data_IF_264150528271
#
_entry.id   IF_264150528271
#
_cell.length_a   1.000
_cell.length_b   1.000
_cell.length_c   1.000
_cell.angle_alpha   90.00
_cell.angle_beta   90.00
_cell.angle_gamma   90.00
#
_symmetry.space_group_name_H-M   'P 1'
#
loop_
_entity.id
_entity.type
_entity.pdbx_description
1 polymer ?
#
# COMPACT_ATOMS: atom_id res chain seq x y z
N UNK A 1 7.69 -20.06 -2.37
CA UNK A 1 8.00 -18.91 -3.94
C UNK A 1 8.44 -17.69 -2.98
N UNK A 2 9.74 -17.55 -4.20
CA UNK A 2 10.01 -15.97 -3.83
C UNK A 2 9.34 -14.85 -3.90
N UNK A 3 9.31 -13.95 -3.25
CA UNK A 3 8.58 -12.55 -3.33
C UNK A 3 8.88 -11.65 -3.31
N UNK A 4 9.61 -10.82 -4.03
CA UNK A 4 9.92 -9.41 -4.14
C UNK A 4 8.96 -8.02 -3.78
N UNK A 5 9.41 -6.92 -3.07
CA UNK A 5 8.65 -6.21 -2.33
C UNK A 5 9.04 -5.02 -2.60
N UNK A 6 8.27 -4.21 -3.17
CA UNK A 6 8.70 -2.90 -3.25
C UNK A 6 7.46 -1.98 -3.09
N UNK A 7 7.40 -0.53 -2.47
CA UNK A 7 6.44 0.44 -2.28
C UNK A 7 7.07 1.93 -2.05
N UNK A 8 5.91 2.91 -2.37
CA UNK A 8 6.38 4.39 -2.07
C UNK A 8 7.77 5.19 -3.15
N UNK A 9 7.64 3.82 -4.43
CA UNK A 9 8.41 4.27 -5.45
C UNK A 9 8.64 5.88 -5.81
N UNK A 10 7.59 6.29 -5.63
CA UNK A 10 7.18 8.02 -6.26
C UNK A 10 7.91 7.99 -7.54
N UNK A 11 7.90 7.47 -8.47
CA UNK A 11 8.28 7.14 -9.72
C UNK A 11 7.67 8.87 -10.22
N UNK A 12 7.19 9.58 -10.21
CA UNK A 12 6.59 10.58 -10.40
C UNK A 12 7.62 12.01 -9.56
N UNK A 13 8.33 11.65 -8.98
CA UNK A 13 9.16 12.70 -8.38
C UNK A 13 10.57 12.49 -9.01
N UNK A 14 11.06 11.15 -8.94
CA UNK A 14 11.96 10.81 -9.81
C UNK A 14 12.09 8.96 -10.01
N UNK A 15 12.63 9.16 -11.28
CA UNK A 15 12.20 7.36 -11.87
C UNK A 15 13.32 6.80 -11.40
N UNK A 16 12.65 5.06 -10.88
CA UNK A 16 13.20 4.32 -10.52
C UNK A 16 13.49 3.17 -11.16
N UNK A 17 14.17 1.89 -11.28
CA UNK A 17 14.58 1.17 -11.40
C UNK A 17 14.52 0.13 -10.96
N UNK A 18 13.88 -1.10 -10.77
CA UNK A 18 14.04 -2.37 -10.00
C UNK A 18 15.04 -3.40 -11.10
N UNK A 19 15.97 -3.73 -10.32
CA UNK A 19 17.12 -4.09 -11.68
C UNK A 19 17.67 -5.42 -10.77
N UNK A 20 17.07 -5.74 -9.74
CA UNK A 20 17.68 -7.02 -9.01
C UNK A 20 16.02 -8.06 -8.34
N UNK A 21 15.65 -8.88 -9.07
CA UNK A 21 14.96 -9.80 -8.71
C UNK A 21 15.27 -10.75 -9.48
N UNK A 22 16.18 -11.29 -8.71
CA UNK A 22 17.18 -12.86 -9.45
C UNK A 22 16.47 -13.98 -8.58
N UNK A 23 15.87 -15.00 -9.13
CA UNK A 23 15.60 -16.33 -8.83
C UNK A 23 13.71 -15.70 -8.14
N UNK A 24 13.54 -14.73 -8.40
CA UNK A 24 11.83 -14.29 -8.29
C UNK A 24 10.91 -14.42 -8.87
N UNK A 25 9.91 -15.37 -8.25
CA UNK A 25 8.48 -15.81 -8.46
C UNK A 25 7.15 -14.82 -8.81
N UNK A 26 7.27 -14.12 -7.75
CA UNK A 26 6.15 -12.98 -7.69
C UNK A 26 6.93 -11.48 -7.16
N UNK A 27 6.50 -10.47 -7.70
CA UNK A 27 6.97 -9.13 -7.39
C UNK A 27 5.68 -8.82 -7.24
N UNK A 28 5.34 -7.87 -5.63
CA UNK A 28 4.47 -7.07 -5.11
C UNK A 28 4.75 -5.58 -5.13
N UNK A 29 3.61 -5.06 -5.75
CA UNK A 29 4.19 -3.46 -5.64
C UNK A 29 2.89 -2.78 -5.05
N UNK A 30 3.60 -2.62 -3.43
CA UNK A 30 2.17 -2.24 -2.44
C UNK A 30 2.05 -0.74 -2.44
N UNK A 31 1.54 -0.08 -3.06
CA UNK A 31 1.07 1.78 -3.56
C UNK A 31 2.39 2.33 -3.55
N UNK A 32 1.31 3.92 -3.86
CA UNK A 32 2.61 4.90 -4.20
C UNK A 32 3.56 4.62 -5.07
N UNK A 33 3.17 4.01 -6.37
CA UNK A 33 4.18 3.46 -7.10
C UNK A 33 4.74 4.27 -8.26
N UNK A 34 3.84 5.57 -8.80
CA UNK A 34 3.93 6.39 -9.95
C UNK A 34 2.58 6.53 -10.20
N UNK A 35 2.83 8.65 -10.15
CA UNK A 35 1.54 8.96 -10.96
C UNK A 35 0.89 8.30 -12.19
N UNK A 36 -0.27 8.76 -12.88
CA UNK A 36 -0.49 8.02 -14.19
C UNK A 36 0.45 8.51 -15.52
N UNK A 37 1.24 9.52 -15.39
CA UNK A 37 2.17 10.00 -16.30
C UNK A 37 3.57 9.19 -16.05
N UNK A 38 3.91 8.41 -14.95
CA UNK A 38 5.02 8.10 -14.69
C UNK A 38 5.16 6.29 -14.72
N UNK A 39 3.78 5.89 -14.13
CA UNK A 39 3.46 4.42 -14.00
C UNK A 39 3.63 3.66 -15.51
N UNK A 40 2.90 4.73 -16.38
CA UNK A 40 3.69 3.39 -18.13
C UNK A 40 5.36 3.39 -17.83
N UNK A 41 5.92 4.53 -17.83
CA UNK A 41 7.24 4.50 -18.28
C UNK A 41 7.80 3.48 -17.36
N UNK A 42 7.07 3.81 -15.91
CA UNK A 42 8.16 2.16 -14.70
C UNK A 42 7.21 1.05 -15.54
N UNK A 43 6.51 0.71 -15.43
CA UNK A 43 6.32 -0.72 -15.92
C UNK A 43 6.51 -1.07 -17.43
N UNK A 44 6.66 0.08 -18.63
CA UNK A 44 7.41 -0.38 -19.59
C UNK A 44 8.87 -0.45 -19.17
N UNK A 45 9.37 -0.13 -18.36
CA UNK A 45 10.73 -0.69 -18.01
C UNK A 45 11.15 -2.08 -16.88
N UNK A 46 10.19 -1.83 -16.23
CA UNK A 46 10.00 -3.07 -15.59
C UNK A 46 9.41 -4.62 -16.58
N UNK A 47 8.74 -4.45 -17.94
CA UNK A 47 8.41 -5.57 -18.89
C UNK A 47 9.71 -5.73 -19.49
N UNK A 48 10.54 -4.58 -19.87
CA UNK A 48 11.56 -4.78 -21.00
C UNK A 48 12.88 -5.66 -20.01
N UNK A 49 12.68 -5.13 -18.79
CA UNK A 49 13.83 -6.21 -18.11
C UNK A 49 13.14 -7.99 -17.27
N UNK A 50 12.32 -7.25 -17.35
CA UNK A 50 11.38 -9.03 -16.37
C UNK A 50 10.31 -9.26 -17.73
N UNK A 51 9.90 -9.63 -18.44
CA UNK A 51 8.68 -9.75 -19.45
C UNK A 51 7.77 -10.69 -19.08
N UNK A 52 8.39 -11.99 -18.08
CA UNK A 52 7.08 -12.88 -17.96
C UNK A 52 6.90 -13.03 -16.30
N UNK A 53 7.55 -11.92 -15.69
CA UNK A 53 7.39 -12.08 -14.17
C UNK A 53 5.96 -11.40 -13.90
N UNK A 54 5.29 -12.65 -13.14
CA UNK A 54 3.91 -11.89 -12.51
C UNK A 54 4.19 -11.08 -11.18
N UNK A 55 3.75 -10.07 -11.17
CA UNK A 55 2.99 -9.00 -11.05
C UNK A 55 2.09 -8.49 -10.15
N UNK A 56 1.73 -7.94 -8.78
CA UNK A 56 0.82 -7.75 -7.63
C UNK A 56 1.22 -6.14 -7.57
N UNK A 57 0.39 -5.16 -8.05
CA UNK A 57 0.14 -4.04 -7.70
C UNK A 57 -1.21 -3.96 -6.94
N UNK A 58 -1.25 -3.10 -5.85
CA UNK A 58 -1.75 -2.22 -4.87
C UNK A 58 -1.97 -0.65 -4.96
N UNK A 59 -3.22 0.05 -5.09
CA UNK A 59 -2.96 1.69 -4.77
C UNK A 59 -3.00 1.88 -3.72
N UNK A 60 -1.80 2.66 -3.76
CA UNK A 60 -1.80 3.84 -2.51
C UNK A 60 -2.70 5.16 -2.48
N UNK A 61 -2.71 6.01 -2.02
CA UNK A 61 -2.89 7.24 -2.03
C UNK A 61 -2.39 8.49 -3.20
N UNK A 62 -1.06 8.44 -3.55
CA UNK A 62 -0.85 9.35 -4.35
C UNK A 62 -0.96 8.41 -5.90
N UNK A 63 -1.14 7.29 -5.84
CA UNK A 63 -1.57 7.21 -7.16
C UNK A 63 -3.35 7.20 -7.88
N UNK A 64 -3.82 8.24 -7.11
CA UNK A 64 -5.08 8.94 -7.10
C UNK A 64 -4.83 10.21 -7.49
N UNK A 65 -3.55 11.37 -7.07
CA UNK A 65 -3.54 12.26 -7.11
C UNK A 65 -3.97 12.85 -8.36
N UNK A 66 -4.67 14.09 -8.65
CA UNK A 66 -5.07 15.04 -9.78
C UNK A 66 -6.44 14.35 -9.98
N UNK A 67 -7.03 13.70 -9.56
CA UNK A 67 -8.22 13.15 -10.63
C UNK A 67 -9.29 12.50 -9.50
N UNK A 68 -10.27 11.97 -10.11
CA UNK A 68 -11.41 11.63 -9.49
C UNK A 68 -11.40 10.20 -8.86
N UNK A 69 -11.58 9.54 -7.86
CA UNK A 69 -11.37 8.34 -7.81
C UNK A 69 -11.45 7.23 -8.76
N UNK A 70 -12.83 7.44 -9.52
CA UNK A 70 -13.05 6.03 -10.26
C UNK A 70 -12.26 6.57 -11.47
N UNK A 71 -12.07 7.82 -11.78
CA UNK A 71 -10.97 7.80 -12.92
C UNK A 71 -9.53 7.57 -12.93
N UNK A 72 -8.61 7.83 -11.74
CA UNK A 72 -7.51 7.27 -11.07
C UNK A 72 -7.48 5.84 -10.98
N UNK A 73 -8.77 5.15 -10.74
CA UNK A 73 -8.46 3.65 -10.55
C UNK A 73 -8.68 3.07 -12.28
N UNK A 74 -9.70 3.56 -13.31
CA UNK A 74 -9.66 2.98 -14.44
C UNK A 74 -8.96 3.03 -14.83
N UNK A 75 -7.62 4.26 -14.77
CA UNK A 75 -6.66 4.88 -15.79
C UNK A 75 -5.39 3.56 -15.03
N UNK A 76 -5.52 3.40 -13.92
CA UNK A 76 -4.28 2.80 -13.43
C UNK A 76 -4.79 1.44 -14.15
N UNK A 77 -5.69 0.71 -13.61
CA UNK A 77 -6.69 -0.50 -14.38
C UNK A 77 -6.02 -0.89 -15.69
N UNK A 78 -5.86 0.04 -16.46
CA UNK A 78 -6.02 0.43 -18.04
C UNK A 78 -4.87 0.33 -18.16
N UNK A 79 -3.75 0.85 -17.35
CA UNK A 79 -2.10 0.76 -17.47
C UNK A 79 -1.43 -0.38 -17.38
N UNK A 80 -2.41 -0.62 -16.26
CA UNK A 80 -1.72 -2.30 -15.48
C UNK A 80 -2.15 -3.51 -16.31
N UNK A 81 -3.51 -3.58 -16.54
CA UNK A 81 -3.49 -4.36 -17.65
C UNK A 81 -3.12 -4.03 -19.38
N UNK A 82 -2.86 -3.10 -19.59
CA UNK A 82 -1.53 -3.01 -20.71
C UNK A 82 -0.27 -3.78 -20.79
N UNK A 83 0.17 -4.24 -19.26
CA UNK A 83 1.52 -4.61 -18.73
C UNK A 83 1.15 -5.55 -18.55
N UNK A 84 0.21 -6.14 -18.42
CA UNK A 84 -0.38 -7.58 -17.69
C UNK A 84 0.02 -7.81 -16.71
N UNK A 85 -0.31 -6.40 -15.92
CA UNK A 85 0.39 -6.38 -14.16
C UNK A 85 -1.20 -6.64 -13.40
N UNK A 86 -1.00 -7.29 -12.22
CA UNK A 86 -2.49 -7.66 -11.59
C UNK A 86 -2.82 -6.15 -10.45
N UNK A 87 -3.74 -6.01 -11.16
CA UNK A 87 -4.09 -4.34 -10.00
C UNK A 87 -4.91 -5.26 -8.96
N UNK A 88 -4.59 -5.19 -7.77
CA UNK A 88 -5.86 -5.39 -6.62
C UNK A 88 -6.60 -4.16 -6.31
N UNK A 89 -7.66 -3.98 -5.77
CA UNK A 89 -8.27 -2.98 -5.30
C UNK A 89 -9.42 -3.32 -4.45
N UNK A 90 -9.52 -4.01 -3.43
CA UNK A 90 -10.16 -4.70 -2.50
C UNK A 90 -10.77 -5.72 -3.49
N UNK A 91 -9.38 -6.28 -4.03
CA UNK A 91 -9.84 -7.39 -4.37
C UNK A 91 -8.55 -8.42 -4.69
N UNK A 92 -9.12 -10.09 -4.80
CA UNK A 92 -7.94 -10.83 -4.08
C UNK A 92 -7.80 -11.74 -5.51
N UNK A 93 -6.85 -12.67 -4.97
CA UNK A 93 -6.23 -13.31 -6.53
C UNK A 93 -5.87 -14.73 -5.60
N UNK A 94 -5.74 -16.15 -6.38
CA UNK A 94 -4.93 -17.12 -5.59
C UNK A 94 -4.18 -17.20 -6.67
N UNK A 95 -2.83 -17.40 -6.48
CA UNK A 95 -1.73 -17.71 -7.01
C UNK A 95 -1.18 -18.51 -6.53
N UNK A 96 -1.14 -19.77 -7.24
CA UNK A 96 -0.60 -20.95 -7.05
C UNK A 96 -1.61 -21.96 -5.59
N UNK A 97 -1.14 -21.97 -4.12
CA UNK A 97 -2.30 -21.59 -3.11
C UNK A 97 -2.04 -21.27 -2.15
N UNK A 98 -1.69 -19.94 -2.52
CA UNK A 98 -1.72 -18.58 -1.96
C UNK A 98 -2.78 -17.71 -2.19
N UNK A 99 -3.93 -17.03 -1.48
CA UNK A 99 -4.18 -16.20 -1.42
C UNK A 99 -3.37 -15.05 -1.32
N UNK A 100 -3.35 -13.81 -2.07
CA UNK A 100 -3.26 -12.55 -1.83
C UNK A 100 -4.58 -12.06 -1.94
N UNK A 101 -5.00 -10.73 -1.23
CA UNK A 101 -5.92 -9.78 -1.08
C UNK A 101 -5.12 -8.20 -1.52
N UNK A 102 -5.31 -7.55 -1.80
CA UNK A 102 -5.30 -6.00 -2.11
C UNK A 102 -5.90 -5.04 -2.03
N UNK A 103 -5.39 -3.81 -1.17
CA UNK A 103 -6.34 -2.85 -0.80
C UNK A 103 -5.17 -1.48 -0.52
N UNK A 104 -6.04 -0.38 -0.57
CA UNK A 104 -5.22 0.35 -0.13
C UNK A 104 -5.67 1.08 1.36
N UNK A 105 -6.74 0.04 1.86
CA UNK A 105 -7.27 0.00 3.70
C UNK A 105 -7.25 1.17 4.28
N UNK A 106 -6.61 2.41 3.75
CA UNK A 106 -7.05 3.95 4.67
C UNK A 106 -7.02 4.15 5.58
N UNK A 107 -7.81 4.76 6.32
CA UNK A 107 -7.61 4.62 7.86
C UNK A 107 -8.85 5.06 8.81
N UNK A 108 -9.03 4.24 10.14
CA UNK A 108 -10.29 4.92 11.03
C UNK A 108 -10.06 6.20 11.93
N UNK A 109 -8.39 6.50 11.84
CA UNK A 109 -8.32 8.00 12.71
C UNK A 109 -8.19 7.52 14.19
N UNK A 110 -8.50 5.84 14.52
CA UNK A 110 -8.71 5.58 16.09
C UNK A 110 -7.80 6.01 16.63
N UNK A 111 -6.75 5.52 16.70
CA UNK A 111 -5.17 5.01 17.31
C UNK A 111 -4.79 6.33 17.50
N UNK A 112 -5.01 7.56 17.24
CA UNK A 112 -5.06 8.91 18.23
C UNK A 112 -5.63 9.01 18.99
N UNK A 113 -6.58 8.72 19.80
CA UNK A 113 -7.15 8.75 20.96
C UNK A 113 -8.42 9.28 20.63
N UNK A 114 -8.21 10.71 19.55
CA UNK A 114 -9.63 11.62 19.60
C UNK A 114 -9.75 11.92 18.21
N UNK A 115 -10.95 10.76 17.23
CA UNK A 115 -11.14 10.54 15.94
C UNK A 115 -10.82 12.08 15.48
N UNK A 116 -12.13 12.47 16.14
CA UNK A 116 -12.55 13.94 15.54
C UNK A 116 -11.58 15.07 15.20
N UNK A 117 -10.97 14.82 16.76
CA UNK A 117 -9.43 16.00 16.01
C UNK A 117 -8.68 15.53 14.98
N UNK A 118 -8.30 14.44 14.62
CA UNK A 118 -7.38 13.61 13.62
C UNK A 118 -8.07 14.31 12.49
N UNK A 119 -9.40 13.93 12.25
CA UNK A 119 -10.10 13.63 11.05
C UNK A 119 -10.45 15.17 10.54
N UNK A 120 -10.54 16.06 11.48
CA UNK A 120 -10.15 17.87 11.41
C UNK A 120 -8.67 17.76 10.86
N UNK A 121 -8.09 17.56 11.61
CA UNK A 121 -6.88 17.72 11.17
C UNK A 121 -6.24 17.32 9.84
N UNK A 122 -6.72 16.12 9.31
CA UNK A 122 -6.63 15.76 7.45
C UNK A 122 -6.92 16.60 6.60
N UNK A 123 -8.56 16.96 7.17
CA UNK A 123 -9.02 17.38 6.19
C UNK A 123 -8.38 18.99 5.71
N UNK A 124 -7.95 19.42 6.90
CA UNK A 124 -7.30 20.82 7.16
C UNK A 124 -5.90 20.91 6.47
N UNK A 125 -5.18 20.03 6.44
CA UNK A 125 -3.36 20.02 6.65
C UNK A 125 -3.30 18.71 5.59
N UNK A 126 -3.86 17.71 5.06
CA UNK A 126 -3.23 16.90 4.05
C UNK A 126 -3.48 16.92 2.86
N UNK A 127 -2.75 17.05 1.72
CA UNK A 127 -2.84 16.85 0.50
C UNK A 127 -4.39 16.21 -0.23
N UNK A 128 -4.40 15.07 0.53
CA UNK A 128 -5.52 14.00 -0.42
C UNK A 128 -6.44 14.74 -0.51
N UNK A 129 -6.61 15.41 0.52
CA UNK A 129 -8.50 16.39 0.49
C UNK A 129 -7.94 17.10 -0.50
N UNK A 130 -7.00 17.30 -0.89
CA UNK A 130 -6.89 18.89 -1.75
C UNK A 130 -6.49 17.76 -3.57
N UNK A 131 -5.85 16.81 -3.69
CA UNK A 131 -5.71 16.19 -4.63
C UNK A 131 -6.49 15.00 -5.16
N UNK A 132 -7.58 14.75 -4.25
CA UNK A 132 -8.43 13.40 -4.71
C UNK A 132 -9.66 13.62 -4.67
N UNK A 133 -10.74 13.36 -5.36
CA UNK A 133 -11.59 14.21 -5.56
C UNK A 133 -13.00 12.79 -5.69
N UNK A 134 -14.43 13.11 -5.03
CA UNK A 134 -14.90 12.22 -5.58
C UNK A 134 -15.81 12.43 -7.05
N UNK A 135 -16.37 11.28 -7.00
CA UNK A 135 -16.74 11.48 -8.73
C UNK A 135 -17.89 13.26 -9.24
N UNK A 136 -18.44 12.98 -8.32
CA UNK A 136 -19.42 14.39 -7.84
C UNK A 136 -18.25 15.63 -7.79
N UNK A 137 -16.72 15.74 -7.85
CA UNK A 137 -16.09 16.80 -7.95
C UNK A 137 -15.76 17.08 -6.42
N UNK A 138 -16.26 16.53 -5.44
CA UNK A 138 -16.53 16.71 -4.34
C UNK A 138 -15.01 16.42 -3.72
N UNK A 139 -13.83 17.38 -2.75
CA UNK A 139 -12.75 16.50 -2.64
C UNK A 139 -13.19 15.38 -1.42
N UNK A 140 -12.03 14.85 -1.33
CA UNK A 140 -11.91 13.81 -0.35
C UNK A 140 -11.90 14.06 1.33
N UNK A 141 -12.68 13.92 1.95
CA UNK A 141 -12.64 13.71 3.26
C UNK A 141 -12.34 12.98 4.01
N UNK A 142 -11.56 13.02 5.26
CA UNK A 142 -11.50 12.03 6.38
C UNK A 142 -12.91 10.76 6.60
N UNK A 143 -13.73 11.88 6.25
CA UNK A 143 -15.19 10.95 6.87
C UNK A 143 -15.30 10.00 5.45
N UNK A 144 -14.91 10.40 4.36
CA UNK A 144 -14.99 9.28 3.21
C UNK A 144 -13.95 8.24 3.39
N UNK A 145 -12.85 8.27 3.67
CA UNK A 145 -11.44 7.38 4.06
C UNK A 145 -11.66 6.56 5.03
N UNK A 146 -12.58 7.02 5.85
CA UNK A 146 -13.18 6.16 7.32
C UNK A 146 -14.53 5.17 6.81
N UNK A 147 -14.86 5.37 5.97
CA UNK A 147 -15.66 5.13 5.31
C UNK A 147 -14.57 3.44 4.14
N UNK A 148 -14.40 3.72 3.53
CA UNK A 148 -13.35 3.30 2.71
C UNK A 148 -12.69 2.08 3.75
N UNK A 149 -12.24 2.23 4.68
CA UNK A 149 -11.64 1.72 5.87
C UNK A 149 -11.84 0.37 6.37
N UNK A 150 -13.36 1.14 6.52
CA UNK A 150 -14.47 -0.35 6.82
C UNK A 150 -14.61 -0.94 5.90
N UNK A 151 -15.07 -0.55 4.68
CA UNK A 151 -15.31 -1.71 3.32
C UNK A 151 -14.14 -2.27 2.94
N UNK A 152 -12.79 -1.66 3.35
CA UNK A 152 -11.14 -3.12 3.21
C UNK A 152 -11.28 -3.60 4.15
N UNK A 153 -11.74 -3.55 5.67
CA UNK A 153 -11.92 -4.64 6.51
C UNK A 153 -12.33 -5.58 6.37
N UNK A 154 -13.93 -5.22 5.84
CA UNK A 154 -15.04 -6.29 5.57
C UNK A 154 -14.73 -7.17 4.48
N UNK A 155 -14.09 -6.21 3.56
CA UNK A 155 -13.51 -6.99 2.46
C UNK A 155 -12.35 -7.81 2.80
N UNK A 156 -11.47 -7.70 3.46
CA UNK A 156 -10.03 -8.43 3.62
C UNK A 156 -10.98 -9.68 4.67
N UNK A 157 -11.48 -9.62 5.71
CA UNK A 157 -12.29 -10.42 6.77
C UNK A 157 -13.19 -11.44 5.65
N UNK A 158 -14.15 -10.93 4.72
CA UNK A 158 -14.84 -11.76 3.87
C UNK A 158 -14.01 -12.71 3.01
N UNK A 159 -12.75 -12.39 2.59
CA UNK A 159 -11.86 -12.75 1.56
C UNK A 159 -10.95 -13.73 2.38
N UNK A 160 -10.60 -13.50 3.30
CA UNK A 160 -9.69 -14.76 4.27
C UNK A 160 -11.08 -15.73 5.24
N UNK A 161 -11.76 -14.98 5.20
CA UNK A 161 -12.79 -16.78 5.96
C UNK A 161 -12.97 -17.16 4.20
N UNK A 162 -13.31 -16.52 3.01
CA UNK A 162 -13.91 -17.51 2.22
C UNK A 162 -12.72 -18.81 1.43
N UNK A 163 -11.44 -18.26 1.58
CA UNK A 163 -9.96 -18.62 0.82
C UNK A 163 -9.55 -19.97 2.16
N UNK A 164 -10.73 -20.77 2.77
CA UNK A 164 -10.37 -21.57 4.00
C UNK A 164 -9.17 -23.04 3.52
N UNK A 165 -9.26 -23.21 2.24
CA UNK A 165 -8.31 -24.00 1.89
C UNK A 165 -7.29 -23.82 1.18
N UNK A 166 -6.31 -22.80 1.12
CA UNK A 166 -5.42 -22.23 0.99
C UNK A 166 -4.52 -22.52 1.35
N UNK A 167 -2.73 -22.49 1.75
CA UNK A 167 -1.80 -22.87 2.15
C UNK A 167 -1.27 -21.44 3.30
N UNK A 168 -1.38 -20.39 2.26
CA UNK A 168 -1.32 -19.41 2.67
C UNK A 168 -1.53 -18.35 2.40
N UNK A 169 -2.15 -16.89 3.62
CA UNK A 169 -3.06 -15.92 3.08
C UNK A 169 -1.90 -14.81 3.22
N UNK A 170 -1.72 -13.96 2.77
CA UNK A 170 -0.97 -12.75 2.61
C UNK A 170 -2.34 -11.51 1.97
N UNK A 171 -2.32 -10.69 2.72
CA UNK A 171 -2.82 -9.35 2.72
C UNK A 171 -1.85 -8.30 2.35
N UNK A 172 -2.17 -7.32 1.25
CA UNK A 172 -1.46 -6.57 0.99
C UNK A 172 -1.98 -5.05 1.07
N UNK A 173 -1.25 -4.02 2.01
CA UNK A 173 -2.38 -3.12 2.37
C UNK A 173 -1.55 -1.72 1.75
N UNK A 174 -1.55 -0.22 1.36
CA UNK A 174 -0.66 0.93 1.63
C UNK A 174 -0.70 0.78 2.99
N UNK A 175 -1.60 1.61 3.65
CA UNK A 175 -1.74 2.40 5.05
C UNK A 175 -1.95 0.68 5.85
N UNK A 176 -0.62 1.52 7.20
CA UNK A 176 -0.42 0.40 8.24
C UNK A 176 -1.56 -0.43 8.68
N UNK A 177 -2.04 -1.30 9.29
CA UNK A 177 -2.78 -2.46 9.75
C UNK A 177 -2.40 -2.32 11.91
N UNK A 178 -1.42 -1.81 12.06
CA UNK A 178 -0.91 -2.01 13.17
C UNK A 178 0.09 -0.92 13.78
N UNK A 179 -0.16 -0.33 15.13
CA UNK A 179 0.94 0.37 15.47
C UNK A 179 2.05 0.03 16.15
N UNK A 180 2.45 -0.70 16.20
CA UNK A 180 4.37 -1.28 15.94
C UNK A 180 4.82 -1.00 14.46
N UNK A 181 4.42 -1.13 13.59
CA UNK A 181 4.61 -0.76 12.74
C UNK A 181 4.99 0.71 12.12
N UNK A 182 4.34 1.54 12.79
CA UNK A 182 4.92 2.87 12.67
C UNK A 182 6.32 3.16 13.63
N UNK A 183 6.99 4.17 12.85
CA UNK A 183 8.43 4.68 13.59
C UNK A 183 8.18 5.15 15.19
N UNK A 184 9.39 4.35 15.77
CA UNK A 184 9.01 5.56 17.53
C UNK A 184 8.90 7.30 17.41
N UNK A 185 9.75 7.66 16.75
CA UNK A 185 9.58 9.07 16.75
C UNK A 185 8.26 9.32 16.40
N UNK A 186 7.17 9.02 15.75
CA UNK A 186 6.13 9.34 15.39
C UNK A 186 4.95 9.14 16.27
N UNK A 187 5.37 8.17 17.86
CA UNK A 187 4.43 8.32 18.61
C UNK A 187 4.88 8.87 20.06
N UNK A 188 5.51 9.47 20.23
CA UNK A 188 6.49 10.04 21.27
C UNK A 188 4.96 11.44 22.45
N UNK A 189 4.88 12.15 21.42
CA UNK A 189 3.80 13.08 22.13
C UNK A 189 1.96 12.50 21.76
N UNK A 190 1.14 13.22 22.65
CA UNK A 190 0.17 13.08 22.29
C UNK A 190 -0.22 13.52 21.10
N UNK A 191 0.39 14.66 20.39
CA UNK A 191 -0.11 15.60 19.14
C UNK A 191 0.81 14.51 18.12
N UNK A 192 2.06 13.92 18.31
CA UNK A 192 2.43 12.55 17.08
C UNK A 192 1.23 11.45 17.20
N UNK A 193 0.42 11.50 18.05
CA UNK A 193 -0.19 9.92 18.27
C UNK A 193 -1.61 10.62 17.76
N UNK A 194 -2.13 11.60 17.65
CA UNK A 194 -2.98 12.47 17.07
C UNK A 194 -2.87 12.69 15.12
N UNK A 195 -1.32 13.14 15.15
CA UNK A 195 -1.53 13.15 13.68
C UNK A 195 -1.16 11.51 12.70
N UNK A 196 -0.81 10.86 13.99
CA UNK A 196 -0.40 9.20 13.54
C UNK A 196 -1.16 8.69 12.75
N UNK A 197 -2.45 8.80 13.65
CA UNK A 197 -3.88 7.99 12.95
C UNK A 197 -3.92 8.21 11.88
N UNK A 198 -3.79 9.23 10.89
CA UNK A 198 -3.78 8.87 9.64
C UNK A 198 -3.31 8.05 8.76
N UNK A 199 -1.76 7.66 9.13
CA UNK A 199 -0.95 6.75 8.52
C UNK A 199 -1.66 5.20 9.32
N UNK A 200 -1.83 5.06 10.63
CA UNK A 200 -1.75 3.75 10.85
C UNK A 200 -3.55 3.52 11.56
N UNK A 201 -3.92 2.70 11.70
CA UNK A 201 -5.22 2.02 12.21
C UNK A 201 -4.63 0.41 12.72
N UNK A 202 -4.82 0.38 13.93
CA UNK A 202 -4.61 -0.66 15.42
C UNK A 202 -5.98 -1.46 14.93
N UNK A 203 -5.77 -2.76 14.13
CA UNK A 203 -6.70 -3.39 13.96
C UNK A 203 -6.47 -5.04 13.97
N UNK A 204 -6.11 -5.63 15.19
CA UNK A 204 -5.62 -7.23 15.21
C UNK A 204 -6.70 -8.00 15.29
N UNK A 205 -7.92 -7.87 15.12
CA UNK A 205 -9.03 -8.94 15.06
C UNK A 205 -8.87 -8.81 13.36
N UNK A 206 -8.39 -7.74 12.33
CA UNK A 206 -8.40 -7.84 10.74
C UNK A 206 -7.11 -8.48 10.85
N UNK A 207 -6.18 -8.38 11.19
CA UNK A 207 -4.58 -8.76 10.83
C UNK A 207 -4.61 -9.86 11.09
N UNK A 208 -4.88 -10.31 12.23
CA UNK A 208 -4.70 -11.99 12.41
C UNK A 208 -5.14 -12.84 11.77
N UNK A 209 -6.28 -12.62 10.90
CA UNK A 209 -6.98 -13.20 9.71
C UNK A 209 -5.61 -13.96 8.61
N UNK A 210 -4.92 -12.89 8.54
CA UNK A 210 -3.41 -13.17 7.45
C UNK A 210 -2.01 -13.99 7.84
N UNK A 211 -1.37 -14.62 7.27
CA UNK A 211 -0.02 -14.87 7.34
C UNK A 211 0.79 -13.83 7.27
N UNK A 212 0.64 -13.41 6.29
CA UNK A 212 1.63 -12.37 5.60
C UNK A 212 1.03 -11.15 5.85
N UNK A 213 1.46 -9.87 6.41
CA UNK A 213 1.06 -8.89 6.12
C UNK A 213 1.99 -7.64 5.06
N UNK A 214 1.62 -7.41 3.97
CA UNK A 214 2.75 -6.39 3.34
C UNK A 214 2.08 -5.03 3.25
N UNK A 215 2.95 -3.74 3.45
CA UNK A 215 2.37 -2.88 3.69
C UNK A 215 3.47 -1.58 3.47
N UNK A 216 2.89 -0.34 3.09
CA UNK A 216 4.06 0.94 2.45
C UNK A 216 3.50 2.14 3.31
N UNK A 217 3.48 3.40 2.88
CA UNK A 217 2.77 4.71 3.34
C UNK A 217 3.78 5.50 4.25
N UNK A 218 4.26 4.75 4.98
CA UNK A 218 5.03 5.76 6.30
C UNK A 218 6.50 5.87 6.17
N UNK A 219 7.21 5.71 5.11
CA UNK A 219 8.38 5.67 4.64
C UNK A 219 9.77 5.03 5.60
N UNK A 220 8.85 4.15 6.11
CA UNK A 220 9.63 3.22 8.01
C UNK A 220 9.40 1.86 7.49
N UNK A 221 10.54 1.63 7.16
CA UNK A 221 11.07 -0.02 6.70
C UNK A 221 10.64 -1.02 8.12
N UNK A 222 9.85 -1.48 8.93
CA UNK A 222 9.86 -2.07 10.05
C UNK A 222 9.25 -3.24 9.92
N UNK A 223 9.69 -4.35 10.35
CA UNK A 223 9.68 -5.46 9.91
C UNK A 223 9.39 -6.28 11.26
N UNK A 224 7.86 -7.25 12.02
CA UNK A 224 8.40 -7.39 12.68
C UNK A 224 7.08 -8.74 12.93
N UNK A 225 6.60 -9.54 13.93
CA UNK A 225 5.62 -10.31 13.72
C UNK A 225 5.06 -10.22 15.26
N UNK A 226 3.12 -9.57 14.95
CA UNK A 226 2.87 -9.88 15.87
C UNK A 226 1.70 -10.97 15.67
N UNK A 227 1.49 -11.73 17.20
CA UNK A 227 1.00 -12.98 16.80
C UNK A 227 1.43 -13.80 16.29
N UNK A 228 0.52 -14.64 15.02
CA UNK A 228 0.97 -15.21 13.46
C UNK A 228 1.39 -14.44 12.25
N UNK A 229 1.11 -13.60 12.66
CA UNK A 229 1.11 -12.45 11.52
C UNK A 229 2.85 -11.88 11.05
N UNK A 230 3.48 -11.80 9.83
CA UNK A 230 4.56 -11.35 10.03
C UNK A 230 4.35 -10.18 9.31
N UNK A 231 4.89 -9.31 9.21
CA UNK A 231 4.72 -8.06 8.55
C UNK A 231 5.86 -7.53 7.91
N UNK A 232 5.59 -7.52 6.62
CA UNK A 232 7.14 -6.98 5.65
C UNK A 232 6.60 -5.63 4.85
N UNK A 233 7.96 -5.34 4.71
CA UNK A 233 7.47 -3.70 3.58
C UNK A 233 9.07 -3.55 3.15
N UNK A 234 9.49 -2.60 2.24
CA UNK A 234 10.73 -2.13 1.51
C UNK A 234 10.02 -0.79 0.85
N UNK A 235 9.92 0.28 1.61
CA UNK A 235 9.08 1.88 1.02
C UNK A 235 10.70 2.41 0.97
N UNK A 236 10.33 2.63 -0.63
CA UNK A 236 11.74 3.79 -1.19
C UNK A 236 11.64 5.00 -0.18
N UNK A 237 10.30 5.57 -0.37
CA UNK A 237 9.86 6.92 0.21
C UNK A 237 10.53 7.87 -1.20
N UNK A 238 10.22 9.13 -0.72
CA UNK A 238 10.88 10.54 -1.29
C UNK A 238 12.45 10.59 -1.83
N UNK A 239 12.71 10.77 -3.15
CA UNK A 239 14.00 10.72 -3.16
C UNK A 239 14.01 12.03 -4.60
N UNK A 240 15.17 12.95 -4.49
CA UNK A 240 14.68 13.57 -6.09
C UNK A 240 15.51 13.42 -7.20
N UNK A 241 16.64 12.51 -6.46
CA UNK A 241 17.64 11.92 -7.62
C UNK A 241 16.59 10.54 -7.97
N UNK A 242 17.14 10.60 -9.22
CA UNK A 242 16.80 9.00 -9.80
C UNK A 242 17.62 7.57 -9.61
N UNK A 243 16.95 6.80 -9.14
CA UNK A 243 17.53 5.43 -8.52
C UNK A 243 18.40 5.84 -6.74
N UNK A 244 17.49 6.55 -6.37
CA UNK A 244 18.46 6.95 -5.43
C UNK A 244 17.04 6.53 -4.16
N UNK A 245 17.58 6.32 -3.11
CA UNK A 245 16.64 6.40 -1.58
C UNK A 245 17.38 7.16 -0.61
N UNK A 246 16.56 7.81 0.10
CA UNK A 246 16.96 8.38 1.78
C UNK A 246 16.66 7.09 2.50
N UNK A 247 15.79 6.42 2.97
CA UNK A 247 15.08 5.09 3.46
C UNK A 247 16.49 4.27 3.88
N UNK A 248 16.99 4.57 4.87
CA UNK A 248 17.97 3.69 5.47
C UNK A 248 17.70 1.89 5.14
N UNK A 249 16.59 2.00 5.41
CA UNK A 249 16.05 0.22 5.40
C UNK A 249 15.46 -0.05 4.23
N UNK A 250 15.58 0.75 3.12
CA UNK A 250 15.31 0.43 1.41
C UNK A 250 16.24 -0.56 1.10
N UNK A 251 15.61 -1.58 0.81
CA UNK A 251 16.78 -2.54 -0.31
C UNK A 251 15.77 -2.81 -1.36
N UNK A 252 17.04 -2.81 -2.72
CA UNK A 252 16.75 -3.08 -4.22
C UNK A 252 16.44 -4.45 -4.08
N UNK A 253 17.36 -5.34 -3.55
CA UNK A 253 16.91 -6.73 -3.24
C UNK A 253 15.95 -7.79 -2.71
N UNK A 254 15.42 -6.65 -1.91
CA UNK A 254 14.95 -7.19 -0.65
C UNK A 254 13.92 -8.59 -1.28
N UNK A 255 13.77 -9.45 -0.72
CA UNK A 255 12.68 -10.51 -0.96
C UNK A 255 12.59 -11.62 0.03
N UNK A 256 11.73 -12.20 0.01
CA UNK A 256 11.22 -13.28 0.78
C UNK A 256 10.91 -14.62 0.33
N UNK A 257 10.86 -15.75 1.30
CA UNK A 257 10.31 -17.08 0.92
C UNK A 257 8.93 -17.03 1.76
N UNK A 258 8.07 -17.56 1.00
CA UNK A 258 6.81 -17.99 1.65
C UNK A 258 6.51 -19.04 1.73
#
# INVERSE_FOLDING_TARGET
MNIAIHSDLHTEISMFSINILKNTDLLILAGDIGSIDSLPRFFEQLRRDYPQLPVIYVLGNHDRYGFTVSAAVAECRRIAAYYEIRLLDNEAVIFEDVLFCGTTLWSNFYSGGDAAKTMAWVDDVLPDGQQIFLDDGTPLSAKIMQQWFLKACDFIQNSCQQAANVRKKVVISHFLPARELLAPQHQKTADDRLRSAYWVSDIPEIYRLADVWIYGHSHSNIECRLGNTQFLTNQRGYHRLENRHHNHGYRRDYQFTL
#
